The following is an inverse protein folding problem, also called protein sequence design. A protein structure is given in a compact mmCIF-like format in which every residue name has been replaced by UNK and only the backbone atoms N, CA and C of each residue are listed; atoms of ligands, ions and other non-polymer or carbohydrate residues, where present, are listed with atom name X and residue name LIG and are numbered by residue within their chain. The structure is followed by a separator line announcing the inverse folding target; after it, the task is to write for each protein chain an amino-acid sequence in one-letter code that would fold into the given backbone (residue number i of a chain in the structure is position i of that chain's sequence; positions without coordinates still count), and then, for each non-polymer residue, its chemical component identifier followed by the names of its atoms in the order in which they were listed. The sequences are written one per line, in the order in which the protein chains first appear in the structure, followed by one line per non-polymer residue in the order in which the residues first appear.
data_IF_421306512530
#
_entry.id   IF_421306512530
#
_cell.length_a   1.000
_cell.length_b   1.000
_cell.length_c   1.000
_cell.angle_alpha   90.00
_cell.angle_beta   90.00
_cell.angle_gamma   90.00
#
_symmetry.space_group_name_H-M   'P 1'
#
loop_
_entity.id
_entity.type
_entity.pdbx_description
1 polymer ?
#
# COMPACT_ATOMS: atom_id res chain seq x y z
N UNK A 1 -7.14 11.24 11.94
CA UNK A 1 -6.28 11.67 10.92
C UNK A 1 -6.43 12.35 10.22
N UNK A 2 -6.06 12.96 9.10
CA UNK A 2 -5.55 14.29 8.07
C UNK A 2 -6.22 13.89 6.81
N UNK A 3 -7.11 15.16 6.47
CA UNK A 3 -7.24 15.20 4.82
C UNK A 3 -6.59 14.04 4.31
N UNK A 4 -5.28 14.14 4.25
CA UNK A 4 -4.16 12.98 3.41
C UNK A 4 -4.44 12.02 3.40
N UNK A 5 -4.60 11.14 4.76
CA UNK A 5 -4.49 9.91 5.46
C UNK A 5 -5.91 9.15 5.27
N UNK A 6 -7.03 10.06 5.16
CA UNK A 6 -8.36 9.99 4.69
C UNK A 6 -8.34 9.20 2.77
N UNK A 7 -7.84 10.48 2.33
CA UNK A 7 -7.70 9.95 0.83
C UNK A 7 -7.24 8.97 0.65
N UNK A 8 -5.96 8.76 1.32
CA UNK A 8 -5.79 7.45 0.95
C UNK A 8 -5.80 6.10 1.40
N UNK A 9 -7.34 6.27 2.52
CA UNK A 9 -7.60 5.35 2.63
C UNK A 9 -9.22 5.17 1.52
N UNK A 10 -9.66 6.26 1.04
CA UNK A 10 -10.78 6.07 0.05
C UNK A 10 -9.82 5.55 -1.54
N UNK A 11 -8.59 5.63 -1.60
CA UNK A 11 -7.72 5.25 -2.48
C UNK A 11 -8.20 3.69 -2.68
N UNK A 12 -7.45 3.20 -1.54
CA UNK A 12 -7.36 2.08 -0.81
C UNK A 12 -8.89 0.97 -1.49
N UNK A 13 -9.55 1.51 -0.27
CA UNK A 13 -10.81 0.92 -0.16
C UNK A 13 -11.94 0.84 -1.86
N UNK A 14 -11.52 2.33 -2.60
CA UNK A 14 -11.95 2.19 -3.76
C UNK A 14 -11.93 1.32 -4.70
N UNK A 15 -10.34 1.08 -5.29
CA UNK A 15 -9.45 -0.04 -5.43
C UNK A 15 -9.89 -1.04 -5.29
N UNK A 16 -10.51 -1.50 -3.82
CA UNK A 16 -10.94 -2.79 -3.62
C UNK A 16 -12.17 -2.71 -4.33
N UNK A 17 -13.07 -1.99 -4.02
CA UNK A 17 -14.68 -2.07 -4.60
C UNK A 17 -14.35 -2.37 -6.14
N UNK A 18 -13.70 -1.45 -6.56
CA UNK A 18 -13.17 -1.74 -8.68
C UNK A 18 -12.89 -3.46 -8.55
N UNK A 19 -11.71 -3.77 -7.95
CA UNK A 19 -11.08 -4.83 -8.10
C UNK A 19 -12.65 -6.12 -7.65
N UNK A 20 -13.35 -5.97 -7.31
CA UNK A 20 -14.49 -6.76 -6.60
C UNK A 20 -15.53 -6.97 -7.35
N UNK A 21 -16.07 -5.45 -7.93
CA UNK A 21 -17.25 -5.47 -8.82
C UNK A 21 -17.06 -6.07 -10.60
N UNK A 22 -15.40 -5.69 -10.80
CA UNK A 22 -14.90 -5.99 -11.96
C UNK A 22 -14.70 -7.82 -12.22
N UNK A 23 -14.94 -8.42 -10.60
CA UNK A 23 -14.21 -9.74 -10.81
C UNK A 23 -12.80 -9.89 -11.40
N UNK A 24 -11.86 -8.75 -10.99
CA UNK A 24 -10.15 -8.97 -11.15
C UNK A 24 -9.69 -10.28 -11.08
N UNK A 25 -8.75 -11.21 -11.73
CA UNK A 25 -7.76 -11.95 -11.05
C UNK A 25 -7.02 -11.54 -10.37
N UNK A 26 -6.33 -12.56 -9.65
CA UNK A 26 -5.31 -12.12 -8.76
C UNK A 26 -3.99 -11.03 -9.02
N UNK A 27 -3.57 -11.48 -10.28
CA UNK A 27 -2.13 -10.93 -11.54
C UNK A 27 -3.22 -9.34 -11.44
N UNK A 28 -4.07 -9.19 -11.91
CA UNK A 28 -4.22 -7.70 -12.19
C UNK A 28 -5.12 -6.84 -11.08
N UNK A 29 -5.35 -7.93 -9.80
CA UNK A 29 -5.61 -6.89 -8.64
C UNK A 29 -4.13 -6.89 -7.89
N UNK A 30 -3.07 -7.51 -8.09
CA UNK A 30 -1.51 -7.22 -8.17
C UNK A 30 -1.31 -5.75 -8.67
N UNK A 31 -1.29 -5.93 -9.36
CA UNK A 31 -1.18 -4.40 -10.58
C UNK A 31 -1.79 -3.18 -9.76
N UNK A 32 -3.10 -3.59 -9.93
CA UNK A 32 -4.03 -2.28 -9.88
C UNK A 32 -3.49 -1.55 -7.77
N UNK A 33 -3.33 -2.71 -7.11
CA UNK A 33 -3.03 -2.68 -5.55
C UNK A 33 -1.72 -1.86 -5.44
N UNK A 34 -1.11 -2.39 -6.25
CA UNK A 34 0.59 -1.87 -5.95
C UNK A 34 0.70 -0.41 -6.62
N UNK A 35 -0.13 -0.33 -7.79
CA UNK A 35 0.04 1.12 -8.71
C UNK A 35 -0.48 2.19 -6.80
N UNK A 36 -1.70 1.71 -6.70
CA UNK A 36 -2.49 2.95 -6.07
C UNK A 36 -1.71 3.06 -4.33
N UNK A 37 -0.86 1.96 -4.18
CA UNK A 37 -0.10 1.75 -2.80
C UNK A 37 0.94 2.47 -3.05
N UNK A 38 1.90 2.22 -4.70
CA UNK A 38 3.10 3.26 -4.91
C UNK A 38 2.90 4.70 -5.03
N UNK A 39 1.73 5.06 -5.43
CA UNK A 39 1.16 6.59 -5.52
C UNK A 39 0.88 6.97 -4.33
N UNK A 40 0.21 6.28 -3.15
CA UNK A 40 -0.23 6.45 -2.01
C UNK A 40 0.96 6.68 -1.31
N UNK A 41 2.11 6.11 -1.16
CA UNK A 41 3.23 5.77 -0.30
C UNK A 41 4.05 7.18 -0.28
N UNK A 42 4.14 8.04 -1.11
CA UNK A 42 4.45 9.76 -0.97
C UNK A 42 3.58 10.76 -0.39
N UNK A 43 2.52 10.43 -0.52
CA UNK A 43 1.58 10.49 0.52
C UNK A 43 1.61 10.30 1.88
N UNK A 44 1.93 9.16 2.18
CA UNK A 44 1.13 9.07 3.68
C UNK A 44 2.59 9.64 4.26
N UNK A 45 3.71 9.06 3.75
CA UNK A 45 5.60 9.64 4.29
C UNK A 45 5.28 11.31 4.19
N UNK A 46 5.14 12.12 3.34
CA UNK A 46 5.68 13.50 3.59
C UNK A 46 4.52 14.63 3.76
N UNK A 47 2.85 13.94 3.91
CA UNK A 47 2.14 14.61 4.11
C UNK A 47 0.97 14.46 5.49
N UNK A 48 1.29 13.04 5.64
CA UNK A 48 1.02 12.54 7.22
C UNK A 48 2.00 13.17 8.33
N UNK A 49 1.42 14.62 9.38
CA UNK A 49 2.46 14.65 10.17
C UNK A 49 2.67 13.92 11.48
N UNK A 50 1.82 12.98 11.89
CA UNK A 50 2.05 12.21 13.07
C UNK A 50 2.91 10.85 12.27
N UNK A 51 4.35 10.57 12.71
CA UNK A 51 5.00 9.85 12.65
C UNK A 51 4.70 8.03 12.22
N UNK A 52 3.67 8.19 13.94
CA UNK A 52 3.58 6.81 13.99
C UNK A 52 2.17 6.73 13.00
N UNK A 53 1.23 7.52 12.95
CA UNK A 53 0.42 7.46 11.72
C UNK A 53 0.83 7.23 10.42
N UNK A 54 2.35 7.64 10.14
CA UNK A 54 2.64 7.66 8.81
C UNK A 54 3.25 6.03 8.37
N UNK A 55 3.58 5.41 9.64
CA UNK A 55 4.21 4.37 9.54
C UNK A 55 3.07 3.25 9.62
N UNK A 56 2.16 3.27 10.35
CA UNK A 56 1.08 2.47 10.43
C UNK A 56 0.27 2.34 9.40
N UNK A 57 0.38 3.30 8.46
CA UNK A 57 -0.55 3.94 7.02
C UNK A 57 0.30 3.07 5.96
N UNK A 58 1.85 3.34 5.86
CA UNK A 58 2.57 2.46 4.99
C UNK A 58 2.89 1.15 5.35
N UNK A 59 2.76 0.74 6.61
CA UNK A 59 2.33 -0.93 6.92
C UNK A 59 0.76 -1.12 6.02
N UNK A 60 -0.12 -0.59 6.41
CA UNK A 60 -1.34 -1.28 6.00
C UNK A 60 -1.18 -0.87 4.72
N UNK A 61 -0.69 -0.08 3.93
CA UNK A 61 -0.63 -0.02 2.28
C UNK A 61 0.31 -1.29 1.91
N UNK A 62 1.29 -1.67 2.52
CA UNK A 62 2.28 -3.01 1.97
C UNK A 62 1.30 -4.10 2.55
N UNK A 63 0.43 -4.16 2.93
CA UNK A 63 -0.52 -5.27 3.02
C UNK A 63 -1.09 -5.01 2.53
N UNK A 64 -2.05 -4.18 2.17
CA UNK A 64 -2.98 -4.09 1.30
C UNK A 64 -2.41 -4.77 -0.43
N UNK A 65 -1.48 -4.07 -0.78
CA UNK A 65 -0.70 -3.98 -1.80
C UNK A 65 -0.07 -5.73 -2.47
N UNK A 66 0.23 -6.16 -1.06
CA UNK A 66 1.09 -7.49 -1.24
C UNK A 66 -0.17 -8.69 -1.10
N UNK A 67 -1.29 -8.22 -0.74
CA UNK A 67 -2.54 -9.52 -0.29
C UNK A 67 -3.06 -10.25 -1.39
N UNK A 68 -2.94 -9.37 -2.50
CA UNK A 68 -3.42 -10.59 -4.21
C UNK A 68 -2.31 -11.11 -4.30
N UNK A 69 -0.65 -10.82 -4.05
CA UNK A 69 0.45 -11.46 -4.72
C UNK A 69 0.19 -12.51 -3.77
N UNK A 70 0.04 -12.49 -2.99
CA UNK A 70 0.07 -13.69 -1.97
C UNK A 70 -0.78 -14.51 -1.95
N UNK A 71 -2.09 -14.21 -2.53
CA UNK A 71 -2.97 -14.91 -3.08
C UNK A 71 -2.49 -15.85 -4.36
N UNK A 72 -2.29 -14.91 -5.23
CA UNK A 72 -1.52 -15.30 -6.78
C UNK A 72 -0.55 -16.67 -6.53
N UNK A 73 0.38 -16.84 -5.51
CA UNK A 73 1.02 -17.27 -5.21
C UNK A 73 1.04 -18.69 -4.37
N UNK A 74 -0.16 -18.56 -3.94
CA UNK A 74 -0.51 -19.60 -2.52
C UNK A 74 0.57 -18.99 -1.53
N UNK A 75 1.34 -17.98 -1.20
CA UNK A 75 2.24 -18.02 -0.05
C UNK A 75 1.29 -17.77 1.66
N UNK A 76 1.54 -19.32 1.79
CA UNK A 76 0.56 -19.32 3.04
C UNK A 76 1.46 -19.62 4.70
N UNK A 77 0.86 -18.89 5.40
CA UNK A 77 1.76 -19.19 6.64
C UNK A 77 2.35 -17.97 7.41
N UNK A 78 3.08 -17.49 8.24
CA UNK A 78 3.62 -16.63 8.87
C UNK A 78 4.91 -16.49 8.33
N UNK A 79 5.72 -17.38 8.36
CA UNK A 79 7.15 -17.53 7.11
C UNK A 79 7.31 -16.91 5.52
N UNK A 80 6.03 -17.12 5.04
CA UNK A 80 5.96 -16.85 4.06
C UNK A 80 5.30 -14.53 3.96
N UNK A 81 3.84 -15.37 4.46
CA UNK A 81 3.62 -13.38 4.49
C UNK A 81 3.94 -12.48 5.10
N UNK A 82 5.11 -12.69 5.78
CA UNK A 82 5.85 -11.43 6.36
C UNK A 82 6.99 -10.92 5.72
N UNK A 83 7.82 -12.14 4.83
CA UNK A 83 8.75 -11.45 4.27
C UNK A 83 8.08 -10.80 3.22
N UNK A 84 7.13 -11.26 2.18
CA UNK A 84 6.60 -10.94 1.36
C UNK A 84 5.98 -9.13 1.55
N UNK A 85 5.26 -9.11 2.68
CA UNK A 85 4.70 -7.77 3.15
C UNK A 85 6.06 -6.87 3.53
N UNK A 86 7.25 -7.19 3.94
CA UNK A 86 8.31 -6.63 4.54
C UNK A 86 8.85 -6.01 3.34
N UNK A 87 9.02 -7.19 2.00
CA UNK A 87 9.48 -6.58 0.99
C UNK A 87 9.31 -5.22 0.17
N UNK A 88 6.89 -5.35 0.39
CA UNK A 88 6.51 -4.39 -0.20
C UNK A 88 6.69 -3.22 0.75
N UNK A 89 6.78 -3.06 2.13
CA UNK A 89 7.23 -1.94 3.06
C UNK A 89 8.51 -1.34 2.53
N UNK A 90 9.39 -2.45 2.23
CA UNK A 90 10.45 -1.64 2.13
C UNK A 90 10.67 -0.95 0.40
N UNK A 91 9.80 -1.45 -0.81
CA UNK A 91 9.65 -0.81 -2.04
C UNK A 91 8.55 0.28 -1.94
N UNK A 92 7.85 0.49 -0.90
CA UNK A 92 6.65 1.67 -0.83
C UNK A 92 7.81 3.03 0.18
N UNK A 93 8.38 2.07 0.98
CA UNK A 93 9.55 3.46 1.61
C UNK A 93 10.71 3.81 0.52
N UNK A 94 11.11 3.37 -0.31
CA UNK A 94 12.04 3.92 -1.23
C UNK A 94 11.19 4.52 -2.43
N UNK A 95 9.95 4.26 -2.96
CA UNK A 95 9.37 5.45 -3.43
C UNK A 95 8.76 6.28 -2.78
N UNK A 96 8.62 6.20 -1.73
CA UNK A 96 7.98 7.35 -0.69
C UNK A 96 9.50 8.34 -0.50
N UNK A 97 10.53 7.73 0.08
CA UNK A 97 11.60 8.46 0.40
C UNK A 97 12.10 9.17 -1.04
N UNK A 98 12.03 8.85 -2.23
CA UNK A 98 12.65 9.69 -3.95
C UNK A 98 12.10 10.34 -4.09
N UNK A 99 10.51 11.07 -3.81
CA UNK A 99 10.08 12.17 -3.46
C UNK A 99 10.19 13.46 -2.44
N UNK A 100 11.35 14.36 -2.72
CA UNK A 100 11.98 15.75 -2.52
C UNK A 100 10.89 15.50 -1.29
N UNK A 101 11.10 15.86 -0.10
CA UNK A 101 10.28 16.24 0.92
C UNK A 101 10.49 17.92 0.60
N UNK A 102 9.11 18.73 0.60
CA UNK A 102 9.19 19.85 0.44
C UNK A 102 8.83 20.11 1.47
N UNK A 103 9.00 20.26 2.77
CA UNK A 103 9.30 21.12 4.26
C UNK A 103 9.98 22.41 3.50
N UNK A 104 9.33 23.51 3.08
CA UNK A 104 9.78 24.75 4.03
C UNK A 104 9.31 25.13 5.50
#
# INVERSE_FOLDING_TARGET
MNKYGFGVFIAAFGALVVAAMMGLKYSQATVLFGLIAAISAPVVIHRVPDRTWSIIMLVALAAFASHPLKKLFQIEGFAGEIPVTLAYCGILWVIGFGWKRSWQ
#
